data_IF_814518300425
#
_entry.id   IF_814518300425
#
_cell.length_a   1.000
_cell.length_b   1.000
_cell.length_c   1.000
_cell.angle_alpha   90.00
_cell.angle_beta   90.00
_cell.angle_gamma   90.00
#
_symmetry.space_group_name_H-M   'P 1'
#
loop_
_entity.id
_entity.type
_entity.pdbx_description
1 polymer ?
#
# COMPACT_ATOMS: atom_id res chain seq x y z
N UNK A 1 -42.37 -35.73 41.13
CA UNK A 1 -40.86 -34.52 41.02
C UNK A 1 -39.95 -35.25 40.64
N UNK A 2 -38.97 -34.95 39.57
CA UNK A 2 -38.78 -33.36 38.81
C UNK A 2 -38.51 -34.44 37.13
N UNK A 3 -39.15 -33.17 35.83
CA UNK A 3 -38.60 -33.58 35.11
C UNK A 3 -37.21 -32.67 34.39
N UNK A 4 -36.23 -33.55 34.19
CA UNK A 4 -35.22 -32.50 33.33
C UNK A 4 -35.10 -31.79 32.04
N UNK A 5 -35.49 -30.78 32.01
CA UNK A 5 -35.23 -30.44 30.71
C UNK A 5 -33.97 -30.30 30.00
N UNK A 6 -32.81 -30.70 29.61
CA UNK A 6 -31.66 -30.26 28.55
C UNK A 6 -32.46 -28.94 27.16
N UNK A 7 -31.57 -28.15 27.92
CA UNK A 7 -31.51 -26.95 26.92
C UNK A 7 -30.14 -26.78 25.87
N UNK A 8 -30.26 -27.44 24.66
CA UNK A 8 -28.96 -27.22 23.75
C UNK A 8 -28.96 -25.97 23.29
N UNK A 9 -27.98 -25.32 23.61
CA UNK A 9 -27.79 -23.75 22.93
C UNK A 9 -27.00 -24.14 22.14
N UNK A 10 -27.69 -24.38 20.84
CA UNK A 10 -26.98 -23.67 19.60
C UNK A 10 -26.01 -22.21 19.33
N UNK A 11 -24.77 -22.05 19.08
CA UNK A 11 -24.11 -21.70 18.82
C UNK A 11 -24.20 -21.18 17.63
N UNK A 12 -24.48 -20.08 16.83
CA UNK A 12 -25.04 -19.58 15.31
C UNK A 12 -23.28 -19.10 15.06
N UNK A 13 -22.22 -19.64 14.86
CA UNK A 13 -20.91 -18.96 14.61
C UNK A 13 -21.59 -17.77 13.28
N UNK A 14 -21.78 -16.80 13.45
CA UNK A 14 -22.10 -15.78 12.42
C UNK A 14 -20.63 -15.22 12.13
N UNK A 15 -20.14 -16.41 10.68
CA UNK A 15 -19.00 -15.64 9.75
C UNK A 15 -19.55 -14.25 9.28
N UNK A 16 -18.75 -13.31 9.26
CA UNK A 16 -19.15 -12.17 8.51
C UNK A 16 -19.03 -12.55 7.33
N UNK A 17 -19.70 -12.43 5.89
CA UNK A 17 -19.55 -12.81 4.92
C UNK A 17 -18.34 -12.05 4.24
N UNK A 18 -17.53 -12.12 3.43
CA UNK A 18 -16.52 -11.20 2.76
C UNK A 18 -17.24 -10.66 1.73
N UNK A 19 -16.95 -9.30 2.15
CA UNK A 19 -17.77 -8.27 0.73
C UNK A 19 -16.93 -8.91 -0.37
N UNK A 20 -17.52 -8.87 -1.04
CA UNK A 20 -17.19 -8.72 -2.51
C UNK A 20 -15.93 -7.55 -2.95
N UNK A 21 -14.58 -7.88 -2.75
CA UNK A 21 -13.65 -6.71 -3.13
C UNK A 21 -14.51 -6.77 -4.96
N UNK A 22 -14.32 -5.66 -5.00
CA UNK A 22 -14.54 -5.52 -6.87
C UNK A 22 -13.43 -6.02 -7.58
N UNK A 23 -13.55 -6.44 -8.46
CA UNK A 23 -12.60 -7.40 -9.59
C UNK A 23 -11.53 -6.86 -10.11
N UNK A 24 -9.79 -6.74 -9.42
CA UNK A 24 -8.99 -6.12 -10.16
C UNK A 24 -8.37 -6.62 -11.21
N UNK A 25 -8.37 -6.03 -12.40
CA UNK A 25 -8.16 -6.62 -13.74
C UNK A 25 -7.09 -6.29 -13.68
N UNK A 26 -6.10 -7.66 -13.91
CA UNK A 26 -4.82 -7.68 -13.74
C UNK A 26 -4.18 -8.07 -15.81
N UNK A 27 -3.65 -7.75 -16.10
CA UNK A 27 -2.88 -7.55 -17.77
C UNK A 27 -1.51 -7.84 -17.77
N UNK A 28 -1.08 -8.81 -18.47
CA UNK A 28 0.27 -9.31 -19.05
C UNK A 28 0.94 -8.46 -20.33
N UNK A 29 1.99 -8.01 -20.34
CA UNK A 29 2.58 -6.76 -20.62
C UNK A 29 3.17 -7.90 -22.42
N UNK A 30 3.85 -8.34 -21.79
CA UNK A 30 4.44 -9.77 -22.97
C UNK A 30 4.58 -11.18 -22.72
N UNK A 31 3.14 -11.59 -21.70
CA UNK A 31 3.28 -12.87 -21.49
C UNK A 31 4.05 -13.66 -21.27
N UNK A 32 4.83 -13.60 -20.44
CA UNK A 32 6.32 -14.40 -19.70
C UNK A 32 5.97 -15.09 -19.03
N UNK A 33 6.54 -16.14 -18.68
CA UNK A 33 5.87 -16.97 -17.69
C UNK A 33 6.52 -16.56 -16.25
N UNK A 34 7.49 -15.73 -16.39
CA UNK A 34 7.65 -14.35 -14.93
C UNK A 34 6.65 -14.08 -14.86
N UNK A 35 5.66 -12.97 -16.06
CA UNK A 35 4.40 -12.27 -16.17
C UNK A 35 3.11 -13.30 -15.62
N UNK A 36 3.36 -14.17 -15.85
CA UNK A 36 2.17 -14.98 -15.62
C UNK A 36 2.36 -15.03 -13.88
N UNK A 37 3.30 -15.87 -13.65
CA UNK A 37 3.60 -16.40 -12.03
C UNK A 37 3.56 -15.01 -11.13
N UNK A 38 3.98 -14.30 -11.39
CA UNK A 38 3.35 -12.63 -10.66
C UNK A 38 2.18 -12.03 -10.92
N UNK A 39 1.37 -12.66 -12.02
CA UNK A 39 -0.09 -12.32 -11.82
C UNK A 39 -0.46 -13.47 -10.65
N UNK A 40 -0.67 -14.35 -11.00
CA UNK A 40 -0.96 -15.71 -10.11
C UNK A 40 -0.80 -15.04 -8.74
N UNK A 41 0.63 -15.00 -8.32
CA UNK A 41 0.87 -14.46 -6.99
C UNK A 41 0.19 -13.51 -6.70
N UNK A 42 -0.21 -12.11 -7.25
CA UNK A 42 -1.08 -11.08 -7.19
C UNK A 42 -1.99 -11.19 -6.47
N UNK A 43 -2.75 -12.43 -7.78
CA UNK A 43 -4.28 -12.42 -7.55
C UNK A 43 -4.88 -13.18 -6.14
N UNK A 44 -3.77 -13.97 -5.41
CA UNK A 44 -3.21 -14.49 -4.27
C UNK A 44 -3.61 -13.89 -3.34
N UNK A 45 -2.83 -12.78 -3.11
CA UNK A 45 -2.44 -11.43 -2.42
C UNK A 45 -3.71 -10.74 -2.12
N UNK A 46 -4.44 -10.85 -3.26
CA UNK A 46 -5.73 -9.93 -3.33
C UNK A 46 -6.82 -10.78 -2.71
N UNK A 47 -6.78 -12.00 -3.18
CA UNK A 47 -7.94 -12.72 -2.24
C UNK A 47 -7.57 -12.97 -1.11
N UNK A 48 -6.30 -13.21 -0.68
CA UNK A 48 -6.01 -13.50 0.81
C UNK A 48 -6.16 -12.33 2.14
N UNK A 49 -5.76 -11.05 1.30
CA UNK A 49 -5.77 -9.72 2.11
C UNK A 49 -7.38 -8.68 2.12
N UNK A 50 -7.86 -7.88 2.64
CA UNK A 50 -8.66 -7.23 2.75
C UNK A 50 -8.12 -5.86 2.31
N UNK A 51 -7.95 -5.65 0.88
CA UNK A 51 -7.22 -4.69 0.39
C UNK A 51 -8.41 -3.85 -0.12
N UNK A 52 -9.42 -3.37 0.15
CA UNK A 52 -10.74 -2.48 -0.19
C UNK A 52 -10.35 -1.40 0.01
N UNK A 53 -9.65 -1.31 1.17
CA UNK A 53 -9.19 0.48 1.79
C UNK A 53 -7.90 1.16 0.83
N UNK A 54 -6.99 -0.16 0.32
CA UNK A 54 -5.86 0.53 -0.19
C UNK A 54 -5.31 0.17 -1.88
N UNK A 55 -6.98 -0.38 -2.53
CA UNK A 55 -6.95 -0.40 -3.88
C UNK A 55 -7.76 1.02 -4.24
N UNK A 56 -7.47 1.85 -5.25
CA UNK A 56 -7.76 3.48 -6.06
C UNK A 56 -7.49 2.95 -6.95
N UNK A 57 -6.87 2.36 -8.17
CA UNK A 57 -7.69 1.68 -9.44
C UNK A 57 -7.56 0.29 -9.78
N UNK A 58 -8.35 -0.27 -10.30
CA UNK A 58 -8.25 -1.71 -10.56
C UNK A 58 -8.05 -2.17 -12.34
N UNK A 59 -6.97 -0.88 -12.94
CA UNK A 59 -6.53 -1.90 -13.54
C UNK A 59 -4.36 -2.05 -13.69
N UNK A 60 -4.29 -2.95 -13.32
CA UNK A 60 -2.93 -3.40 -13.30
C UNK A 60 -2.43 -4.22 -14.50
N UNK A 61 -1.11 -3.92 -14.84
CA UNK A 61 -0.44 -4.44 -15.67
C UNK A 61 0.93 -4.70 -14.42
N UNK A 62 1.25 -5.83 -15.57
CA UNK A 62 2.45 -6.80 -14.86
C UNK A 62 3.56 -6.76 -16.00
N UNK A 63 4.87 -6.52 -16.00
CA UNK A 63 5.94 -5.90 -17.02
C UNK A 63 7.08 -6.28 -16.57
N UNK A 64 8.09 -7.40 -17.02
CA UNK A 64 9.36 -7.96 -16.81
C UNK A 64 10.32 -6.85 -16.92
N UNK A 65 11.22 -6.66 -16.00
CA UNK A 65 12.44 -5.76 -16.43
C UNK A 65 12.31 -4.36 -15.97
N UNK A 66 10.74 -3.61 -15.81
CA UNK A 66 10.68 -2.54 -15.32
C UNK A 66 10.39 -2.01 -13.71
N UNK A 67 10.90 -0.64 -13.65
CA UNK A 67 10.91 -0.02 -12.57
C UNK A 67 9.19 0.14 -12.36
N UNK A 68 8.47 -0.26 -11.26
CA UNK A 68 7.37 -0.14 -10.52
C UNK A 68 6.38 1.45 -10.91
N UNK A 69 5.43 1.47 -11.24
CA UNK A 69 4.88 2.95 -11.96
C UNK A 69 3.72 2.93 -11.74
N UNK A 70 2.51 3.83 -10.96
CA UNK A 70 1.12 3.99 -10.74
C UNK A 70 1.04 4.49 -12.18
N UNK A 71 1.51 5.26 -13.45
CA UNK A 71 0.71 6.42 -13.49
C UNK A 71 1.43 6.06 -15.45
N UNK A 72 0.62 6.10 -16.36
CA UNK A 72 -0.37 6.05 -16.54
C UNK A 72 -1.74 4.55 -16.55
N UNK A 73 -1.17 3.71 -15.96
CA UNK A 73 -1.44 2.52 -15.85
C UNK A 73 -0.46 2.08 -14.55
N UNK A 74 -1.31 1.76 -13.57
CA UNK A 74 -0.27 0.96 -12.14
C UNK A 74 0.29 -0.21 -13.09
N UNK A 75 1.66 -0.01 -13.04
CA UNK A 75 2.43 -1.54 -13.82
C UNK A 75 3.36 -2.16 -12.62
N UNK A 76 3.29 -2.96 -12.21
CA UNK A 76 4.40 -3.59 -11.13
C UNK A 76 5.38 -4.70 -12.37
N UNK A 77 6.40 -4.43 -11.34
CA UNK A 77 7.49 -5.58 -11.91
C UNK A 77 7.70 -7.24 -11.89
N UNK A 78 8.16 -7.87 -12.07
CA UNK A 78 8.53 -9.40 -11.82
C UNK A 78 8.93 -9.41 -10.96
N UNK A 79 9.81 -8.77 -10.02
CA UNK A 79 11.12 -8.79 -9.31
C UNK A 79 10.78 -9.39 -7.99
N UNK A 80 9.59 -9.40 -7.73
CA UNK A 80 8.97 -10.15 -6.08
C UNK A 80 8.24 -10.90 -6.38
N UNK A 81 9.01 -11.67 -7.40
CA UNK A 81 7.94 -13.23 -7.76
C UNK A 81 8.38 -13.70 -6.41
N UNK A 82 7.61 -14.61 -5.69
CA UNK A 82 7.73 -15.63 -4.97
C UNK A 82 8.06 -14.62 -3.76
N UNK A 83 8.14 -13.83 -3.50
CA UNK A 83 8.14 -12.71 -2.45
C UNK A 83 6.86 -11.74 -1.64
N UNK A 84 5.84 -12.33 -0.90
CA UNK A 84 4.62 -12.14 -1.23
C UNK A 84 4.69 -10.81 -0.57
N UNK A 85 5.25 -10.46 0.62
CA UNK A 85 5.31 -8.87 1.33
C UNK A 85 5.77 -8.07 0.46
N UNK A 86 7.11 -8.14 -0.13
CA UNK A 86 7.66 -6.97 -1.07
C UNK A 86 6.51 -6.73 -2.21
N UNK A 87 6.16 -8.12 -2.72
CA UNK A 87 5.22 -7.91 -3.87
C UNK A 87 3.87 -7.00 -3.64
N UNK A 88 3.30 -6.99 -2.30
CA UNK A 88 2.29 -6.85 -1.87
C UNK A 88 2.75 -5.62 -1.50
N UNK A 89 3.78 -4.78 -1.09
CA UNK A 89 4.16 -3.12 -0.55
C UNK A 89 4.39 -2.91 -2.00
N UNK A 90 4.75 -3.38 -2.93
CA UNK A 90 4.77 -2.50 -4.31
C UNK A 90 3.30 -1.85 -4.47
N UNK A 91 2.62 -3.44 -4.67
CA UNK A 91 1.16 -2.99 -4.81
C UNK A 91 0.97 -1.66 -4.48
N UNK A 92 0.60 -1.89 -2.99
CA UNK A 92 0.18 -0.80 -2.08
C UNK A 92 0.64 0.78 -2.53
N UNK A 93 2.16 0.81 -2.38
CA UNK A 93 2.82 1.95 -2.60
C UNK A 93 2.27 2.47 -4.03
N UNK A 94 2.00 1.49 -5.14
CA UNK A 94 1.64 2.20 -6.69
C UNK A 94 0.35 2.80 -6.89
N UNK A 95 -0.95 1.84 -5.91
CA UNK A 95 -2.40 2.42 -5.22
C UNK A 95 -2.01 3.67 -4.52
N UNK A 96 -1.13 4.14 -3.51
CA UNK A 96 -1.53 5.01 -3.33
C UNK A 96 -0.52 6.50 -4.09
N UNK A 97 0.14 6.50 -4.63
CA UNK A 97 0.58 7.34 -5.74
C UNK A 97 -0.90 7.54 -6.28
N UNK A 98 -2.02 6.69 -7.05
CA UNK A 98 -3.09 6.90 -7.20
C UNK A 98 -4.40 8.05 -6.20
N UNK A 99 -4.59 7.31 -5.22
CA UNK A 99 -4.70 8.32 -4.12
C UNK A 99 -4.40 9.31 -3.56
N UNK A 100 -2.97 9.54 -3.53
CA UNK A 100 -2.34 11.28 -3.78
C UNK A 100 -2.73 12.12 -4.65
N UNK A 101 -2.28 11.47 -6.04
CA UNK A 101 -2.95 12.38 -7.32
C UNK A 101 -4.34 12.46 -7.28
N UNK A 102 -5.10 11.76 -6.98
CA UNK A 102 -7.11 12.14 -6.45
C UNK A 102 -7.18 13.43 -5.75
N UNK A 103 -6.20 12.92 -4.71
CA UNK A 103 -6.53 14.23 -3.84
C UNK A 103 -4.80 15.81 -4.09
N UNK A 104 -5.10 15.59 -5.11
CA UNK A 104 -3.56 16.51 -5.32
C UNK A 104 -3.65 18.01 -4.28
N UNK A 105 -4.73 18.48 -4.26
CA UNK A 105 -4.75 19.78 -3.67
C UNK A 105 -3.84 19.68 -1.95
N UNK A 106 -4.86 18.68 -1.48
CA UNK A 106 -4.30 18.19 -0.15
C UNK A 106 -2.86 17.86 -0.03
N UNK A 107 -2.53 16.92 -1.43
CA UNK A 107 -1.15 16.43 -1.26
C UNK A 107 -0.12 17.67 -1.24
N UNK A 108 -0.62 18.87 -2.22
CA UNK A 108 0.63 19.62 -2.30
C UNK A 108 0.98 20.35 -0.81
N UNK A 109 -0.50 20.81 -0.01
CA UNK A 109 -0.33 21.36 1.21
C UNK A 109 0.73 20.62 2.10
N UNK A 110 0.44 19.32 2.57
CA UNK A 110 0.95 18.36 3.04
C UNK A 110 2.87 18.38 2.47
N UNK A 111 2.64 18.48 1.39
CA UNK A 111 4.50 18.91 0.90
C UNK A 111 4.91 20.10 1.48
N UNK A 112 4.20 21.14 1.38
CA UNK A 112 4.70 22.41 1.94
C UNK A 112 4.56 22.17 3.34
N UNK A 113 3.88 21.34 4.22
CA UNK A 113 4.07 21.51 5.43
C UNK A 113 5.90 20.56 5.28
N UNK A 114 5.93 19.50 4.68
CA UNK A 114 6.96 18.52 5.22
C UNK A 114 8.37 19.58 4.62
N UNK A 115 8.48 20.42 3.77
CA UNK A 115 9.00 21.43 3.22
C UNK A 115 9.49 22.11 4.44
N UNK A 116 8.71 23.14 5.20
CA UNK A 116 9.14 23.74 6.47
C UNK A 116 9.60 22.64 7.81
N UNK A 117 9.17 21.48 7.53
CA UNK A 117 9.99 20.59 8.66
C UNK A 117 11.22 19.74 7.87
N UNK A 118 11.52 19.47 7.21
CA UNK A 118 12.79 19.23 6.16
C UNK A 118 13.16 20.01 5.37
N UNK A 119 13.67 21.03 5.74
CA UNK A 119 14.13 22.08 4.46
C UNK A 119 15.49 21.37 3.47
N UNK A 120 15.77 20.32 3.60
CA UNK A 120 17.28 20.11 3.43
C UNK A 120 16.74 18.02 2.95
N UNK A 121 15.89 18.37 1.47
CA UNK A 121 15.76 16.78 1.53
C UNK A 121 16.84 16.37 0.48
N UNK A 122 17.36 15.25 0.18
CA UNK A 122 17.95 14.60 -0.62
C UNK A 122 17.25 14.24 -2.15
N UNK A 123 18.11 14.58 -3.17
CA UNK A 123 17.59 14.42 -4.42
C UNK A 123 18.63 13.53 -5.21
N UNK A 124 17.88 13.13 -5.65
CA UNK A 124 18.01 12.11 -6.71
C UNK A 124 19.03 10.78 -6.08
N UNK A 125 19.46 9.30 -6.61
CA UNK A 125 20.94 8.60 -6.11
C UNK A 125 19.40 7.93 -5.42
N UNK A 126 19.85 7.18 -4.66
CA UNK A 126 19.43 6.06 -3.73
C UNK A 126 18.86 6.70 -2.67
N UNK A 127 18.92 7.77 -1.72
CA UNK A 127 18.66 8.46 -1.04
C UNK A 127 17.06 9.18 -1.14
N UNK A 128 17.47 9.98 -1.95
CA UNK A 128 15.68 10.72 -2.42
C UNK A 128 15.05 10.09 -3.52
N UNK A 129 13.91 10.87 -4.21
CA UNK A 129 13.09 10.54 -5.16
C UNK A 129 13.99 11.63 -6.55
N UNK A 130 13.48 11.36 -7.81
CA UNK A 130 14.00 12.54 -9.05
C UNK A 130 14.46 13.61 -8.28
N UNK A 131 13.78 14.52 -7.63
CA UNK A 131 13.88 15.70 -7.09
C UNK A 131 13.02 16.29 -6.01
N UNK A 132 13.29 17.08 -5.16
CA UNK A 132 13.11 17.52 -3.93
C UNK A 132 11.09 17.51 -4.11
N UNK A 133 10.36 17.73 -5.11
CA UNK A 133 9.05 17.51 -4.89
C UNK A 133 8.69 16.57 -4.90
N UNK A 134 9.19 15.59 -5.28
CA UNK A 134 8.80 13.69 -5.75
C UNK A 134 9.43 13.13 -4.30
N UNK A 135 10.44 13.79 -3.74
CA UNK A 135 10.88 13.33 -2.55
C UNK A 135 10.20 13.66 -0.89
N UNK A 136 9.41 14.64 -1.66
CA UNK A 136 8.39 15.25 -0.44
C UNK A 136 7.15 14.40 -0.70
N UNK A 137 6.81 13.88 -1.94
CA UNK A 137 5.73 12.91 -2.64
C UNK A 137 5.32 11.58 -1.98
N UNK A 138 7.02 11.33 -1.80
CA UNK A 138 7.08 10.10 -1.36
C UNK A 138 7.43 9.67 -0.16
N UNK A 139 7.66 10.89 0.53
CA UNK A 139 7.49 10.75 2.31
C UNK A 139 5.79 10.32 2.71
N UNK A 140 4.52 11.07 1.94
CA UNK A 140 3.47 10.44 2.08
C UNK A 140 3.30 9.27 1.76
N UNK A 141 3.68 9.23 0.46
CA UNK A 141 3.58 7.46 0.06
C UNK A 141 4.45 6.65 0.72
N UNK A 142 5.50 6.13 1.16
CA UNK A 142 6.26 5.43 2.40
C UNK A 142 5.82 5.85 3.25
N UNK A 143 4.92 6.58 4.21
CA UNK A 143 3.98 6.43 5.13
C UNK A 143 3.07 6.08 5.33
N UNK A 144 2.19 6.04 4.10
CA UNK A 144 0.69 5.32 3.66
C UNK A 144 1.14 3.75 3.63
N UNK A 145 2.04 3.80 2.67
CA UNK A 145 2.59 2.35 2.67
C UNK A 145 3.02 1.48 3.94
N UNK A 146 3.83 2.59 4.46
CA UNK A 146 4.11 1.46 5.93
C UNK A 146 2.74 0.96 6.97
N UNK A 147 1.40 2.22 7.13
CA UNK A 147 0.70 1.89 7.65
C UNK A 147 0.18 0.78 6.93
N UNK A 148 -0.68 0.59 5.49
CA UNK A 148 -0.80 -0.41 4.88
C UNK A 148 -0.34 -1.94 4.62
N UNK A 149 1.04 -2.08 4.93
CA UNK A 149 1.32 -3.13 5.30
C UNK A 149 0.84 -3.77 6.47
N UNK A 150 1.78 -2.52 7.59
CA UNK A 150 1.14 -2.95 9.08
C UNK A 150 -0.20 -3.20 9.28
N UNK A 151 -1.27 -2.85 9.04
CA UNK A 151 -2.65 -3.18 8.48
C UNK A 151 -2.65 -4.39 8.22
N UNK A 152 -2.22 -4.80 7.02
CA UNK A 152 -2.39 -5.85 6.50
C UNK A 152 -1.48 -7.67 6.79
N UNK A 153 -0.09 -6.86 7.25
CA UNK A 153 0.76 -8.16 7.63
C UNK A 153 0.80 -8.23 9.15
N UNK A 154 0.62 -7.25 9.96
CA UNK A 154 0.98 -7.05 11.59
C UNK A 154 2.28 -6.48 11.52
N UNK A 155 2.60 -5.72 12.86
CA UNK A 155 3.81 -4.66 12.75
C UNK A 155 4.82 -5.63 12.69
N UNK A 156 5.62 -6.86 13.35
CA UNK A 156 7.06 -7.17 12.88
C UNK A 156 7.35 -7.20 11.62
N UNK A 157 5.98 -8.29 10.68
CA UNK A 157 6.56 -8.07 8.95
C UNK A 157 6.33 -7.16 8.35
N UNK A 158 5.37 -5.80 8.90
CA UNK A 158 5.76 -4.28 8.22
C UNK A 158 6.89 -3.59 8.88
N UNK A 159 7.89 -4.02 9.54
CA UNK A 159 8.83 -3.64 9.88
C UNK A 159 10.12 -4.24 9.11
N UNK A 160 9.86 -5.53 8.81
CA UNK A 160 11.16 -6.40 7.96
C UNK A 160 11.15 -5.22 6.40
N UNK A 161 9.60 -5.39 5.83
CA UNK A 161 9.77 -4.40 4.68
C UNK A 161 10.04 -3.92 4.41
N UNK A 162 9.75 -2.61 5.61
CA UNK A 162 10.53 -1.08 5.60
C UNK A 162 12.23 -1.15 5.67
N UNK A 163 12.37 -2.33 6.52
CA UNK A 163 13.75 -2.68 6.49
C UNK A 163 14.63 -3.04 5.26
N UNK A 164 13.92 -3.62 4.72
CA UNK A 164 14.41 -3.67 3.37
C UNK A 164 14.58 -2.55 2.27
N UNK A 165 13.06 -2.27 2.39
CA UNK A 165 13.35 -1.02 1.57
C UNK A 165 14.57 0.26 2.11
N UNK A 166 14.50 0.59 3.10
CA UNK A 166 15.72 1.29 3.76
C UNK A 166 16.58 1.17 3.34
N UNK A 167 17.14 0.00 2.47
CA UNK A 167 18.75 -0.78 1.96
C UNK A 167 18.21 -0.40 0.94
N UNK A 168 17.56 -0.23 -0.04
CA UNK A 168 16.98 -0.17 -1.70
C UNK A 168 17.07 0.91 -2.24
N UNK A 169 16.18 1.94 -1.82
CA UNK A 169 15.73 3.24 -2.76
C UNK A 169 15.24 3.56 -1.69
N UNK A 170 15.09 4.80 -2.18
CA UNK A 170 14.61 6.35 -1.27
C UNK A 170 14.88 5.70 -0.02
N UNK A 171 16.34 5.78 0.64
CA UNK A 171 16.80 5.08 1.64
C UNK A 171 16.73 6.18 2.69
N UNK A 172 16.80 7.40 2.71
CA UNK A 172 16.22 8.65 3.61
C UNK A 172 15.29 8.80 3.67
N UNK A 173 14.49 8.61 2.97
CA UNK A 173 12.68 8.94 3.28
C UNK A 173 12.12 7.60 4.18
N UNK A 174 12.53 6.42 3.83
CA UNK A 174 11.88 5.43 5.02
C UNK A 174 12.65 5.46 6.17
N UNK A 175 14.00 5.83 6.01
CA UNK A 175 14.32 6.37 6.92
C UNK A 175 13.93 7.23 7.90
N UNK A 176 13.32 8.16 7.30
CA UNK A 176 12.51 9.61 7.89
C UNK A 176 11.53 8.95 8.44
N UNK A 177 10.68 8.38 7.35
CA UNK A 177 9.05 7.87 7.89
C UNK A 177 9.37 6.98 9.39
N UNK A 178 10.40 6.16 9.46
CA UNK A 178 10.18 5.06 10.36
C UNK A 178 11.06 5.64 11.48
N UNK A 179 11.75 6.71 11.69
CA UNK A 179 12.16 7.76 12.80
C UNK A 179 11.06 8.45 13.49
N UNK A 180 10.27 9.44 12.35
CA UNK A 180 9.41 10.58 12.43
C UNK A 180 7.76 9.62 12.26
N UNK A 181 7.13 8.86 12.40
CA UNK A 181 6.52 8.39 11.82
C UNK A 181 4.59 9.11 12.80
N UNK A 182 5.22 9.84 13.82
CA UNK A 182 3.99 10.59 14.67
C UNK A 182 4.08 12.08 13.72
N UNK A 183 5.02 12.55 13.23
CA UNK A 183 4.88 13.89 12.79
C UNK A 183 4.19 13.70 11.59
N UNK A 184 4.94 12.70 10.50
CA UNK A 184 4.38 12.43 9.35
C UNK A 184 3.12 12.39 9.43
N UNK A 185 2.94 11.25 10.15
CA UNK A 185 1.08 11.07 10.05
C UNK A 185 0.31 12.35 10.77
N UNK A 186 1.24 13.40 11.93
CA UNK A 186 -0.02 14.48 12.23
C UNK A 186 -0.14 15.41 10.78
N UNK A 187 0.75 15.55 10.00
CA UNK A 187 0.07 16.58 8.50
C UNK A 187 -0.20 15.61 7.57
N UNK A 188 -0.04 14.36 7.42
CA UNK A 188 -1.13 13.14 6.87
C UNK A 188 -2.76 13.69 7.18
N UNK A 189 -2.83 13.40 8.94
CA UNK A 189 -4.41 13.69 9.33
C UNK A 189 -4.69 14.97 9.15
N UNK A 190 -4.26 16.28 9.62
CA UNK A 190 -4.36 17.76 8.96
C UNK A 190 -5.15 18.04 7.78
N UNK A 191 -4.40 17.22 7.04
CA UNK A 191 -4.61 17.67 5.62
C UNK A 191 -5.55 16.38 5.36
N UNK A 192 -6.39 15.41 6.00
CA UNK A 192 -7.19 14.45 5.32
C UNK A 192 -6.60 13.76 4.27
N UNK A 193 -5.25 13.36 4.49
CA UNK A 193 -4.82 12.26 3.29
C UNK A 193 -4.65 11.10 4.24
N UNK A 194 -5.67 10.62 5.14
CA UNK A 194 -5.77 8.87 5.68
C UNK A 194 -6.85 8.53 4.97
N UNK A 195 -6.43 7.29 3.98
CA UNK A 195 -7.46 6.40 3.64
C UNK A 195 -8.62 6.14 4.64
N UNK A 196 -9.70 6.25 4.02
CA UNK A 196 -11.19 5.30 5.14
C UNK A 196 -11.29 4.39 4.34
N UNK A 197 -11.91 3.20 5.03
CA UNK A 197 -12.61 2.00 4.21
C UNK A 197 -13.61 2.74 3.33
N UNK A 198 -13.25 2.37 2.12
CA UNK A 198 -13.93 2.74 0.81
C UNK A 198 -16.36 2.00 1.34
N UNK A 199 -16.71 2.99 1.23
CA UNK A 199 -17.97 2.56 1.70
C UNK A 199 -18.26 2.32 0.13
N UNK A 200 -18.84 1.22 -0.20
CA UNK A 200 -19.15 0.37 -1.27
C UNK A 200 -20.68 1.33 -1.93
N UNK A 201 -19.97 2.24 -3.02
CA UNK A 201 -21.04 2.47 -4.00
C UNK A 201 -20.60 4.46 -4.14
N UNK A 202 -20.07 4.36 -5.25
CA UNK A 202 -20.44 5.36 -6.27
C UNK A 202 -20.66 4.59 -7.74
#
# INVERSE_FOLDING_TARGET
MARSTIFLLLLIAFSPGALAQDEVKITLVNGTETEKATQIQLERLIADHDLSKWTFTKEVRIEDGVIPHSHPVLTLSTRHLKDDELLLSTYVHEQIHWFLSDNRKKTDAAKAEFRKKWPDVPSGGPEGARDEDSTYLHIAVVYLEYRAVRELLGELRAMSVMDFWKRDHYRWIYRTVQESPREVGKIMFDHGLIPREQTAGR
#
